data_IF_528396960229
#
_entry.id   IF_528396960229
#
_cell.length_a   1.000
_cell.length_b   1.000
_cell.length_c   1.000
_cell.angle_alpha   90.00
_cell.angle_beta   90.00
_cell.angle_gamma   90.00
#
_symmetry.space_group_name_H-M   'P 1'
#
loop_
_entity.id
_entity.type
_entity.pdbx_description
1 polymer ?
#
# COMPACT_ATOMS: atom_id res chain seq x y z
N UNK A 1 -3.22 12.06 20.49
CA UNK A 1 -1.87 11.43 20.75
C UNK A 1 -0.73 11.45 18.89
N UNK A 2 0.21 11.72 19.28
CA UNK A 2 0.99 11.41 17.75
C UNK A 2 2.04 10.21 17.87
N UNK A 3 2.33 9.85 16.47
CA UNK A 3 3.15 8.96 16.47
C UNK A 3 2.66 7.29 16.84
N UNK A 4 3.08 6.87 17.40
CA UNK A 4 3.18 5.40 17.78
C UNK A 4 1.68 5.58 19.21
N UNK A 5 0.81 4.33 18.97
CA UNK A 5 -0.41 4.79 19.56
C UNK A 5 -0.28 4.31 21.52
N UNK A 6 0.64 3.35 21.15
CA UNK A 6 0.91 1.97 22.65
C UNK A 6 1.12 2.68 23.66
N UNK A 7 2.42 3.24 23.52
CA UNK A 7 3.04 4.77 24.75
C UNK A 7 2.31 5.64 25.18
N UNK A 8 1.84 6.50 24.35
CA UNK A 8 0.76 7.50 24.51
C UNK A 8 -0.36 6.47 25.49
N UNK A 9 -1.33 5.84 25.05
CA UNK A 9 -2.22 4.96 25.50
C UNK A 9 -1.89 4.52 26.80
N UNK A 10 -0.99 3.66 27.39
CA UNK A 10 -0.46 3.16 28.30
C UNK A 10 -0.44 4.52 29.20
N UNK A 11 0.15 5.76 28.82
CA UNK A 11 0.65 6.83 29.71
C UNK A 11 -0.68 7.14 30.30
N UNK A 12 -1.90 7.71 29.52
CA UNK A 12 -2.94 8.28 29.76
C UNK A 12 -3.85 6.94 30.49
N UNK A 13 -3.50 5.61 30.62
CA UNK A 13 -4.28 4.32 31.73
C UNK A 13 -3.33 4.71 33.12
N UNK A 14 -1.92 4.78 32.95
CA UNK A 14 -1.17 5.13 34.22
C UNK A 14 -1.80 6.65 34.62
N UNK A 15 -2.16 7.45 33.94
CA UNK A 15 -2.80 8.49 34.75
C UNK A 15 -3.70 8.48 35.65
N UNK A 16 -4.88 8.13 34.11
CA UNK A 16 -6.49 7.57 35.15
C UNK A 16 -6.21 6.99 36.68
N UNK A 17 -5.20 5.94 36.82
CA UNK A 17 -4.65 5.28 37.55
C UNK A 17 -4.59 5.85 38.65
N UNK A 18 -3.96 6.85 38.40
CA UNK A 18 -3.14 7.90 39.74
C UNK A 18 -1.66 7.29 39.60
N UNK A 19 -1.54 6.47 38.90
CA UNK A 19 -0.07 6.35 38.55
C UNK A 19 1.41 7.14 37.89
N UNK A 20 0.93 8.19 37.32
CA UNK A 20 1.21 8.89 36.41
C UNK A 20 0.89 10.50 36.58
N UNK A 21 1.64 11.40 36.46
CA UNK A 21 1.40 12.92 36.51
C UNK A 21 0.82 13.56 34.70
N UNK A 22 -0.18 14.42 34.92
CA UNK A 22 -0.57 14.70 33.78
C UNK A 22 0.65 15.37 32.81
N UNK A 23 1.99 16.02 33.28
CA UNK A 23 2.80 16.74 33.05
C UNK A 23 3.90 15.51 32.08
N UNK A 24 3.75 13.85 32.36
CA UNK A 24 4.61 13.55 31.52
C UNK A 24 3.80 12.02 30.91
N UNK A 25 2.35 12.82 30.58
CA UNK A 25 1.76 12.42 29.29
C UNK A 25 2.19 11.96 28.11
N UNK A 26 2.56 11.04 27.37
CA UNK A 26 3.76 10.57 26.29
C UNK A 26 3.20 11.35 25.17
N UNK A 27 3.39 12.59 24.57
CA UNK A 27 2.86 13.40 23.17
C UNK A 27 1.22 13.20 23.03
N UNK A 28 0.80 13.76 23.88
CA UNK A 28 -0.88 14.00 24.30
C UNK A 28 -0.93 15.18 24.23
N UNK A 29 -2.22 15.68 23.04
CA UNK A 29 -2.85 16.31 23.37
C UNK A 29 -3.75 16.52 24.49
N UNK A 30 -4.03 17.70 25.67
CA UNK A 30 -4.97 17.34 26.38
C UNK A 30 -5.65 18.85 26.59
N UNK A 31 -6.98 18.86 27.31
CA UNK A 31 -7.85 20.19 27.18
C UNK A 31 -7.70 20.27 29.02
N UNK A 32 -6.93 21.69 29.42
CA UNK A 32 -7.12 21.88 31.19
C UNK A 32 -7.93 23.14 31.12
N UNK A 33 -8.88 23.24 31.88
CA UNK A 33 -9.78 24.17 32.00
C UNK A 33 -9.85 24.95 30.32
N UNK A 34 -10.27 24.42 29.46
CA UNK A 34 -10.74 25.06 28.53
C UNK A 34 -9.59 25.42 27.46
N UNK A 35 -8.19 25.31 27.87
CA UNK A 35 -7.63 25.37 26.95
C UNK A 35 -6.25 24.48 26.64
N UNK A 36 -5.92 24.08 25.36
CA UNK A 36 -5.75 22.75 25.16
C UNK A 36 -3.45 22.82 24.94
N UNK A 37 -3.24 21.74 25.72
CA UNK A 37 -1.71 21.80 26.12
C UNK A 37 -1.23 20.83 25.32
N UNK A 38 -0.31 20.62 24.70
CA UNK A 38 0.62 19.25 24.54
C UNK A 38 1.64 19.15 25.40
N UNK A 39 1.69 17.76 25.46
CA UNK A 39 2.58 17.31 26.57
C UNK A 39 3.61 16.56 25.57
N UNK A 40 5.37 17.52 25.45
CA UNK A 40 6.24 16.88 25.11
C UNK A 40 7.23 15.63 25.48
N UNK A 41 6.72 15.65 26.54
CA UNK A 41 7.19 13.99 27.20
C UNK A 41 7.29 13.02 26.22
N UNK A 42 8.65 12.35 26.04
CA UNK A 42 8.77 11.31 24.89
C UNK A 42 9.88 10.34 26.15
N UNK A 43 9.29 9.06 25.79
CA UNK A 43 10.03 7.73 26.20
C UNK A 43 9.62 6.67 24.95
N UNK A 44 10.84 6.10 24.76
CA UNK A 44 10.76 4.74 23.82
C UNK A 44 9.42 4.16 23.60
N UNK A 45 9.48 4.30 22.45
CA UNK A 45 8.17 3.44 21.86
C UNK A 45 8.36 1.76 22.19
N UNK A 46 7.06 1.39 22.02
CA UNK A 46 7.23 -0.16 22.12
C UNK A 46 7.33 -0.99 21.52
N UNK A 47 8.75 -1.88 21.66
CA UNK A 47 9.14 -2.59 20.01
C UNK A 47 7.77 -3.33 19.93
N UNK A 48 8.10 -4.14 18.09
CA UNK A 48 7.06 -3.94 17.84
C UNK A 48 7.11 -5.76 18.18
N UNK A 49 7.91 -6.52 18.55
CA UNK A 49 8.19 -7.68 19.09
C UNK A 49 7.39 -7.79 20.13
N UNK A 50 7.25 -6.64 20.88
CA UNK A 50 6.70 -6.29 22.37
C UNK A 50 5.17 -6.11 22.27
N UNK A 51 4.65 -5.38 21.04
CA UNK A 51 3.22 -5.44 21.29
C UNK A 51 2.54 -6.73 20.90
N UNK A 52 1.30 -6.80 21.79
CA UNK A 52 0.71 -7.84 21.78
C UNK A 52 -0.09 -8.44 20.28
N UNK A 53 -0.33 -9.84 20.64
CA UNK A 53 -1.23 -10.25 19.43
C UNK A 53 -2.79 -9.51 19.31
N UNK A 54 -3.03 -8.88 18.39
CA UNK A 54 -4.37 -8.36 18.66
C UNK A 54 -5.50 -9.34 18.75
N UNK A 55 -6.67 -9.15 19.10
CA UNK A 55 -7.68 -9.92 19.66
C UNK A 55 -8.67 -9.34 19.16
N UNK A 56 -9.67 -9.85 18.92
CA UNK A 56 -10.92 -10.18 17.94
C UNK A 56 -12.26 -10.57 19.28
N UNK A 57 -11.60 -10.94 20.53
CA UNK A 57 -12.49 -11.14 21.98
C UNK A 57 -13.84 -9.66 21.85
N UNK A 58 -14.91 -10.13 22.31
CA UNK A 58 -15.73 -8.76 22.63
C UNK A 58 -16.66 -8.49 21.60
N UNK A 59 -16.04 -8.44 20.28
CA UNK A 59 -16.46 -7.98 18.66
C UNK A 59 -17.49 -8.87 18.21
N UNK A 60 -18.56 -8.16 17.71
CA UNK A 60 -19.37 -9.24 17.04
C UNK A 60 -19.26 -9.40 15.83
N UNK A 61 -18.29 -10.69 16.03
CA UNK A 61 -17.70 -10.80 14.41
C UNK A 61 -18.64 -11.21 13.15
N UNK A 62 -19.79 -11.83 14.16
CA UNK A 62 -20.78 -12.19 13.04
C UNK A 62 -21.57 -10.90 12.08
N UNK A 63 -21.57 -9.90 12.57
CA UNK A 63 -22.09 -8.63 12.26
C UNK A 63 -21.26 -8.06 11.20
N UNK A 64 -19.82 -8.21 10.94
CA UNK A 64 -18.76 -7.79 10.10
C UNK A 64 -19.25 -8.27 8.65
N UNK A 65 -19.12 -7.34 7.87
CA UNK A 65 -19.10 -8.01 6.20
C UNK A 65 -18.25 -8.69 5.71
N UNK A 66 -18.21 -9.60 5.26
CA UNK A 66 -17.08 -10.93 4.38
C UNK A 66 -16.36 -9.94 3.50
N UNK A 67 -15.31 -9.83 2.90
CA UNK A 67 -14.85 -8.91 1.51
C UNK A 67 -15.62 -9.99 0.42
N UNK A 68 -16.59 -10.99 0.51
CA UNK A 68 -16.99 -11.28 -0.25
C UNK A 68 -17.90 -10.84 -0.80
N UNK A 69 -18.66 -9.91 0.65
CA UNK A 69 -20.05 -9.11 0.16
C UNK A 69 -19.19 -7.34 -0.05
N UNK A 70 -18.47 -7.35 -0.18
CA UNK A 70 -17.67 -6.37 -1.18
C UNK A 70 -17.99 -6.22 -2.47
N UNK A 71 -18.68 -5.34 -3.15
CA UNK A 71 -19.12 -4.50 -4.49
C UNK A 71 -17.12 -4.52 -5.20
N UNK A 72 -16.30 -4.37 -4.32
CA UNK A 72 -14.55 -4.67 -5.05
C UNK A 72 -14.48 -5.69 -6.00
N UNK A 73 -14.42 -5.92 -7.08
CA UNK A 73 -14.23 -7.52 -7.69
C UNK A 73 -12.49 -7.54 -7.10
N UNK A 74 -11.54 -6.94 -6.68
CA UNK A 74 -10.14 -7.41 -6.25
C UNK A 74 -10.63 -8.36 -5.06
N UNK A 75 -11.61 -8.11 -3.83
CA UNK A 75 -11.70 -9.03 -3.29
C UNK A 75 -12.00 -10.36 -3.45
N UNK A 76 -13.00 -10.55 -4.86
CA UNK A 76 -13.12 -11.79 -4.95
C UNK A 76 -12.20 -12.68 -5.49
N UNK A 77 -10.78 -12.42 -6.00
CA UNK A 77 -10.22 -13.16 -6.46
C UNK A 77 -9.21 -13.76 -5.67
N UNK A 78 -8.92 -13.26 -4.77
CA UNK A 78 -8.34 -14.11 -3.55
C UNK A 78 -8.68 -14.09 -2.54
N UNK A 79 -9.83 -13.57 -1.82
CA UNK A 79 -10.85 -13.55 -0.63
C UNK A 79 -12.22 -14.94 -0.26
N UNK A 80 -11.77 -15.79 0.34
CA UNK A 80 -13.52 -16.58 0.69
C UNK A 80 -13.74 -16.20 1.80
N UNK A 81 -13.57 -15.15 2.97
CA UNK A 81 -14.54 -14.48 3.73
C UNK A 81 -13.54 -13.76 4.36
N UNK A 82 -13.67 -13.81 5.91
CA UNK A 82 -13.29 -13.13 6.72
C UNK A 82 -11.56 -13.62 7.09
N UNK A 83 -11.07 -12.52 7.16
CA UNK A 83 -9.19 -13.04 7.37
C UNK A 83 -9.15 -12.03 8.74
N UNK A 84 -8.01 -12.76 8.95
CA UNK A 84 -7.26 -12.83 10.50
C UNK A 84 -6.38 -11.37 9.68
N UNK A 85 -5.99 -9.87 10.56
CA UNK A 85 -5.31 -8.99 10.22
C UNK A 85 -3.62 -8.80 10.91
N UNK A 86 -2.68 -9.17 10.51
CA UNK A 86 -1.40 -8.78 11.38
C UNK A 86 -0.22 -8.31 9.93
N UNK A 87 0.86 -7.40 10.52
CA UNK A 87 1.54 -6.85 10.22
C UNK A 87 3.11 -7.52 10.04
N UNK A 88 3.67 -7.55 9.33
CA UNK A 88 4.90 -8.02 9.62
C UNK A 88 6.14 -7.45 9.94
N UNK A 89 5.85 -5.44 9.75
CA UNK A 89 6.64 -4.80 10.40
C UNK A 89 6.12 -3.27 9.75
N UNK A 90 6.44 -2.80 11.29
CA UNK A 90 5.98 -1.42 11.52
C UNK A 90 6.75 -0.80 10.45
N UNK A 91 5.57 0.07 9.61
CA UNK A 91 7.06 1.62 8.62
C UNK A 91 7.00 0.64 7.34
N UNK A 92 7.88 1.39 6.55
CA UNK A 92 8.44 1.47 5.28
C UNK A 92 9.47 1.00 5.21
N UNK A 93 10.52 -0.08 5.23
CA UNK A 93 12.36 -0.50 4.77
C UNK A 93 12.34 0.50 3.74
N UNK A 94 11.52 0.64 2.91
CA UNK A 94 12.06 1.69 1.57
C UNK A 94 12.34 3.54 1.92
N UNK A 95 11.54 3.97 2.84
CA UNK A 95 11.66 5.61 3.32
C UNK A 95 11.66 6.26 2.26
N UNK A 96 11.75 5.94 0.72
CA UNK A 96 12.45 6.90 -0.34
C UNK A 96 11.51 7.51 -1.44
N UNK A 97 10.12 6.89 -1.46
CA UNK A 97 9.19 7.40 -2.59
C UNK A 97 8.80 9.02 -2.19
N UNK A 98 8.67 10.14 -3.15
CA UNK A 98 8.27 11.29 -3.18
C UNK A 98 7.21 11.71 -3.06
N UNK A 99 6.08 10.39 -2.91
CA UNK A 99 4.50 10.74 -2.83
C UNK A 99 4.45 10.25 -1.52
N UNK A 100 5.10 9.85 -0.49
CA UNK A 100 5.03 9.53 0.70
C UNK A 100 5.54 10.52 1.51
N UNK A 101 4.53 10.20 2.85
CA UNK A 101 5.36 11.05 4.23
C UNK A 101 6.31 10.65 4.60
N UNK A 102 7.15 10.36 4.39
CA UNK A 102 8.80 9.78 4.50
C UNK A 102 9.32 10.05 5.39
N UNK A 103 8.60 11.19 6.02
CA UNK A 103 9.13 11.99 7.57
C UNK A 103 8.48 11.71 9.00
N UNK A 104 7.32 10.88 8.91
CA UNK A 104 6.30 10.44 9.89
C UNK A 104 6.36 9.34 9.89
N UNK A 105 5.97 8.93 11.45
CA UNK A 105 6.45 7.80 11.98
C UNK A 105 6.00 6.43 11.32
N UNK A 106 4.73 6.63 10.74
CA UNK A 106 4.08 4.87 10.50
C UNK A 106 4.74 5.02 9.27
N UNK A 107 5.37 5.99 8.65
CA UNK A 107 6.77 5.50 7.28
C UNK A 107 8.10 5.07 7.79
N UNK A 108 8.45 6.49 8.67
CA UNK A 108 9.80 6.26 9.01
C UNK A 108 10.50 5.33 10.18
N UNK A 109 9.53 5.07 11.15
CA UNK A 109 10.20 3.82 12.23
C UNK A 109 9.46 2.84 10.97
N UNK A 110 11.20 2.05 11.18
CA UNK A 110 10.78 0.33 10.58
C UNK A 110 12.01 -0.29 11.75
N UNK A 111 10.61 -0.78 12.05
CA UNK A 111 10.60 -2.31 12.92
C UNK A 111 9.87 -3.88 12.36
N UNK A 112 10.83 -4.67 12.51
CA UNK A 112 10.25 -5.70 12.33
C UNK A 112 9.97 -6.78 13.51
N UNK A 113 8.90 -7.61 12.82
CA UNK A 113 8.82 -9.15 14.12
C UNK A 113 9.52 -9.67 13.59
N UNK A 114 10.09 -10.39 15.02
CA UNK A 114 10.85 -12.19 14.22
C UNK A 114 9.69 -13.11 13.86
N UNK A 115 10.19 -13.70 13.11
CA UNK A 115 9.31 -14.97 12.40
C UNK A 115 8.92 -15.69 13.12
N UNK A 116 9.60 -16.33 14.66
CA UNK A 116 8.98 -16.60 15.31
C UNK A 116 7.93 -16.21 16.15
N UNK A 117 7.87 -14.90 17.23
CA UNK A 117 6.52 -13.87 17.61
C UNK A 117 5.53 -13.90 15.78
N UNK A 118 5.84 -13.67 15.21
CA UNK A 118 4.83 -13.51 13.71
C UNK A 118 4.32 -14.92 13.82
N UNK A 119 4.73 -15.83 13.81
CA UNK A 119 3.51 -17.07 13.63
C UNK A 119 3.51 -17.92 15.08
N UNK A 120 3.80 -16.98 15.67
CA UNK A 120 3.31 -17.78 17.10
C UNK A 120 2.26 -16.38 17.39
N UNK A 121 1.84 -15.48 16.95
CA UNK A 121 0.50 -14.52 16.54
C UNK A 121 -0.42 -15.03 15.53
N UNK A 122 -0.04 -15.85 14.48
CA UNK A 122 -0.70 -16.69 13.71
C UNK A 122 -1.58 -17.77 14.07
N UNK A 123 -1.06 -18.26 15.05
CA UNK A 123 -1.44 -19.88 16.06
C UNK A 123 -2.10 -19.12 17.29
N UNK A 124 -2.33 -18.33 17.55
CA UNK A 124 -2.96 -17.44 18.59
C UNK A 124 -4.34 -17.38 18.03
N UNK A 125 -4.06 -16.57 16.97
CA UNK A 125 -5.29 -15.70 16.00
C UNK A 125 -5.96 -16.84 16.00
N UNK A 126 -5.79 -17.85 15.01
CA UNK A 126 -6.47 -18.86 14.27
C UNK A 126 -6.89 -19.69 15.64
N UNK A 127 -6.05 -20.05 16.42
CA UNK A 127 -7.56 -20.55 18.09
C UNK A 127 -8.28 -19.26 18.82
N UNK A 128 -7.94 -18.25 18.41
CA UNK A 128 -8.87 -17.47 18.74
C UNK A 128 -10.19 -17.84 17.89
N UNK A 129 -9.74 -17.17 16.70
CA UNK A 129 -11.03 -17.11 15.55
C UNK A 129 -11.55 -17.89 14.53
N UNK A 130 -10.59 -19.03 14.97
CA UNK A 130 -11.06 -20.32 13.84
C UNK A 130 -10.77 -20.22 12.09
N UNK A 131 -9.79 -19.12 11.86
CA UNK A 131 -9.98 -18.94 10.40
C UNK A 131 -8.66 -19.12 10.44
N UNK A 132 -7.92 -19.48 9.38
CA UNK A 132 -6.79 -20.11 9.12
C UNK A 132 -5.74 -18.91 8.16
N UNK A 133 -6.96 -17.81 7.32
CA UNK A 133 -6.52 -16.75 6.53
C UNK A 133 -5.92 -15.64 6.94
N UNK A 134 -4.73 -15.50 6.58
CA UNK A 134 -4.14 -13.96 7.05
C UNK A 134 -3.99 -12.91 5.74
N UNK A 135 -4.10 -11.53 6.52
CA UNK A 135 -4.05 -10.11 5.73
C UNK A 135 -2.96 -9.83 6.24
N UNK A 136 -1.95 -9.78 5.55
CA UNK A 136 -0.63 -8.59 6.15
C UNK A 136 -0.90 -7.52 5.64
N UNK A 137 -1.32 -6.28 6.51
CA UNK A 137 -1.51 -5.08 6.07
C UNK A 137 -0.59 -3.83 6.22
N UNK A 138 1.02 -4.61 5.72
CA UNK A 138 1.82 -3.41 6.19
C UNK A 138 2.00 -2.42 5.20
N UNK A 139 2.35 -1.66 5.25
CA UNK A 139 2.84 -0.44 3.93
C UNK A 139 4.14 -1.44 3.32
N UNK A 140 4.87 -1.92 3.18
CA UNK A 140 5.45 -2.73 2.21
C UNK A 140 6.20 -3.69 3.40
N UNK A 141 5.83 -5.06 3.15
CA UNK A 141 6.51 -6.52 3.54
C UNK A 141 8.04 -6.63 3.37
N UNK A 142 8.77 -6.68 4.14
CA UNK A 142 10.27 -6.74 4.06
C UNK A 142 10.39 -8.57 3.66
N UNK A 143 11.54 -8.19 2.49
CA UNK A 143 11.76 -9.89 1.54
C UNK A 143 12.33 -10.47 2.91
N UNK A 144 12.73 -9.91 3.38
CA UNK A 144 14.05 -11.16 4.25
C UNK A 144 12.76 -11.82 5.20
N UNK A 145 11.91 -10.64 6.04
CA UNK A 145 11.15 -10.80 6.99
C UNK A 145 10.11 -12.21 6.59
N UNK A 146 9.85 -11.56 5.30
CA UNK A 146 8.61 -12.96 4.66
C UNK A 146 9.25 -14.19 4.29
N UNK A 147 10.51 -14.24 3.94
CA UNK A 147 10.96 -15.40 3.76
C UNK A 147 11.27 -15.79 4.93
N UNK A 148 11.53 -15.31 6.23
CA UNK A 148 11.75 -15.33 7.61
C UNK A 148 10.51 -16.39 8.27
N UNK A 149 9.35 -15.75 7.78
CA UNK A 149 7.71 -16.12 7.91
C UNK A 149 7.65 -17.56 7.15
N UNK A 150 7.96 -17.59 6.06
CA UNK A 150 7.28 -18.37 5.47
C UNK A 150 8.40 -20.05 5.96
N UNK A 151 9.50 -19.47 6.19
CA UNK A 151 10.14 -21.18 6.53
C UNK A 151 9.64 -21.42 8.22
N UNK A 152 9.30 -20.62 8.41
CA UNK A 152 8.89 -20.87 10.35
C UNK A 152 7.75 -21.47 9.65
N UNK A 153 6.92 -20.93 8.96
CA UNK A 153 5.32 -21.65 8.78
C UNK A 153 5.37 -22.78 8.41
N UNK A 154 6.19 -23.03 7.39
CA UNK A 154 6.55 -24.29 6.97
C UNK A 154 7.25 -25.68 7.59
N UNK A 155 8.22 -24.81 8.75
CA UNK A 155 8.63 -25.61 10.01
C UNK A 155 7.83 -26.18 10.77
N UNK A 156 6.69 -25.39 11.24
CA UNK A 156 5.34 -25.71 12.17
C UNK A 156 4.43 -26.45 11.44
N UNK A 157 4.82 -27.01 10.24
CA UNK A 157 3.41 -27.44 9.65
C UNK A 157 2.19 -27.05 9.63
N UNK A 158 2.25 -25.56 9.59
CA UNK A 158 0.93 -24.88 9.28
C UNK A 158 0.42 -24.57 8.55
N UNK A 159 -0.98 -24.98 8.32
CA UNK A 159 -1.80 -24.77 6.88
C UNK A 159 -2.86 -23.82 6.95
N UNK A 160 -2.19 -22.36 6.17
CA UNK A 160 -2.70 -21.69 6.11
C UNK A 160 -2.99 -20.62 4.51
N UNK A 161 -3.97 -19.67 4.68
CA UNK A 161 -3.44 -18.91 3.05
C UNK A 161 -3.40 -17.79 3.83
N UNK A 162 -2.42 -16.71 2.92
CA UNK A 162 -2.00 -15.29 3.42
C UNK A 162 -2.24 -14.54 1.89
N UNK A 163 -2.15 -13.25 2.32
CA UNK A 163 -1.32 -12.21 1.52
C UNK A 163 -1.10 -11.10 2.18
N UNK A 164 -0.53 -10.41 1.32
CA UNK A 164 -0.04 -9.06 1.78
C UNK A 164 0.62 -7.72 0.88
N UNK A 165 0.87 -6.63 1.58
CA UNK A 165 1.37 -5.77 0.41
C UNK A 165 3.21 -5.97 0.37
N UNK A 166 3.74 -5.93 -1.05
CA UNK A 166 5.19 -5.77 -0.74
C UNK A 166 5.41 -4.86 -1.99
N UNK A 167 6.75 -4.82 -2.30
CA UNK A 167 7.25 -3.64 -3.36
C UNK A 167 7.56 -4.64 -5.02
N UNK A 168 7.94 -4.45 -5.64
CA UNK A 168 7.64 -5.19 -6.76
C UNK A 168 9.55 -5.47 -7.28
N UNK A 169 10.46 -5.58 -5.95
CA UNK A 169 11.87 -5.62 -5.96
C UNK A 169 12.60 -6.96 -6.56
N UNK A 170 13.87 -7.08 -7.19
CA UNK A 170 14.40 -7.82 -7.76
C UNK A 170 14.50 -8.64 -6.47
N UNK A 171 14.62 -8.74 -5.26
CA UNK A 171 14.94 -9.63 -4.22
C UNK A 171 14.13 -10.47 -4.39
N UNK A 172 12.48 -10.54 -4.73
CA UNK A 172 12.10 -12.12 -4.69
C UNK A 172 12.25 -12.34 -6.47
N UNK A 173 13.23 -12.94 -5.90
CA UNK A 173 13.56 -14.65 -6.96
C UNK A 173 12.55 -15.20 -7.20
N UNK A 174 12.40 -16.20 -8.03
CA UNK A 174 11.97 -17.07 -8.17
C UNK A 174 11.76 -18.39 -7.07
N UNK A 175 13.23 -18.68 -6.32
CA UNK A 175 13.18 -18.94 -5.14
C UNK A 175 12.86 -18.94 -4.45
N UNK A 176 12.72 -17.65 -3.97
CA UNK A 176 11.82 -16.47 -2.91
C UNK A 176 10.19 -17.33 -3.07
N UNK A 177 10.21 -16.57 -4.34
CA UNK A 177 8.65 -16.61 -4.49
C UNK A 177 7.85 -17.87 -4.42
N UNK A 178 8.65 -18.98 -4.91
CA UNK A 178 8.40 -20.78 -4.32
C UNK A 178 7.73 -20.78 -3.33
N UNK A 179 8.91 -20.29 -2.33
CA UNK A 179 9.04 -20.47 -0.68
C UNK A 179 7.57 -19.69 -0.63
N UNK A 180 7.50 -18.75 -0.74
CA UNK A 180 6.60 -17.63 -0.36
C UNK A 180 4.73 -19.15 -0.87
N UNK A 181 4.83 -18.90 -2.17
CA UNK A 181 3.73 -19.79 -2.40
C UNK A 181 3.41 -21.44 -1.58
N UNK A 182 4.63 -22.16 -1.20
CA UNK A 182 5.03 -22.96 -0.61
C UNK A 182 4.33 -23.16 1.32
N UNK A 183 4.34 -21.76 1.43
CA UNK A 183 4.14 -21.23 2.78
C UNK A 183 2.55 -21.05 2.87
N UNK A 184 1.95 -21.12 1.67
CA UNK A 184 0.55 -20.58 1.91
C UNK A 184 0.22 -19.04 1.17
N UNK A 185 0.98 -18.79 0.78
CA UNK A 185 0.93 -17.30 0.01
C UNK A 185 -0.16 -17.43 -1.21
N UNK A 186 -0.96 -16.99 -1.37
CA UNK A 186 -2.43 -16.53 -2.30
C UNK A 186 -2.11 -15.62 -3.51
N UNK A 187 -1.61 -14.78 -2.84
CA UNK A 187 -1.66 -13.20 -3.57
C UNK A 187 -1.19 -12.30 -2.49
N UNK A 188 0.01 -11.30 -3.60
CA UNK A 188 1.08 -10.13 -3.08
C UNK A 188 -0.12 -8.91 -4.20
N UNK A 189 0.03 -7.69 -3.63
CA UNK A 189 -0.26 -6.67 -3.66
C UNK A 189 1.19 -5.49 -3.56
N UNK A 190 1.19 -4.84 -4.64
CA UNK A 190 2.08 -4.00 -4.90
C UNK A 190 2.23 -2.63 -5.74
N UNK A 191 2.92 -1.48 -5.82
CA UNK A 191 3.04 -0.35 -6.37
C UNK A 191 3.95 -0.85 -7.63
N UNK A 192 3.09 -0.60 -8.52
CA UNK A 192 3.68 -0.57 -10.12
C UNK A 192 4.02 1.29 -10.14
N UNK A 193 2.73 1.73 -9.68
CA UNK A 193 2.25 3.54 -9.81
C UNK A 193 2.21 3.95 -11.28
N UNK A 194 2.78 4.52 -11.77
CA UNK A 194 3.01 5.00 -13.06
C UNK A 194 3.76 4.33 -13.76
N UNK A 195 3.01 2.87 -14.58
CA UNK A 195 4.55 2.07 -15.33
C UNK A 195 5.00 2.94 -16.87
N UNK A 196 5.94 3.76 -16.20
CA UNK A 196 6.64 4.79 -17.30
C UNK A 196 8.10 5.16 -15.99
N UNK A 197 9.11 4.48 -16.31
CA UNK A 197 10.36 4.46 -16.26
C UNK A 197 10.98 5.68 -15.56
N UNK A 198 10.64 6.75 -16.37
CA UNK A 198 11.05 8.27 -16.37
C UNK A 198 10.33 8.86 -14.77
N UNK A 199 8.78 8.11 -14.69
CA UNK A 199 8.13 8.80 -13.37
C UNK A 199 9.12 8.04 -12.23
N UNK A 200 8.92 6.82 -12.66
CA UNK A 200 9.23 6.03 -11.63
C UNK A 200 10.41 6.42 -10.45
N UNK A 201 11.12 6.94 -11.55
CA UNK A 201 12.74 7.78 -11.02
C UNK A 201 12.37 8.94 -10.55
N UNK A 202 11.80 9.94 -10.84
CA UNK A 202 10.82 10.97 -10.38
C UNK A 202 10.33 10.66 -8.94
N UNK A 203 9.64 9.95 -8.96
CA UNK A 203 8.88 9.16 -7.38
C UNK A 203 9.68 8.45 -6.56
N UNK A 204 11.07 7.99 -6.97
CA UNK A 204 11.99 7.54 -6.43
C UNK A 204 11.99 6.08 -6.00
N UNK A 205 10.65 5.45 -6.47
CA UNK A 205 10.54 3.97 -6.27
C UNK A 205 11.27 3.03 -6.29
N UNK A 206 12.15 3.27 -6.89
CA UNK A 206 13.66 2.34 -7.04
C UNK A 206 13.08 0.77 -7.80
N UNK A 207 12.27 0.78 -8.76
CA UNK A 207 11.92 0.07 -9.51
C UNK A 207 11.85 0.93 -11.09
N UNK A 208 11.90 -0.21 -11.73
CA UNK A 208 11.65 -0.13 -13.47
C UNK A 208 10.36 -1.00 -13.83
N UNK A 209 10.15 -0.80 -14.85
CA UNK A 209 8.80 -1.22 -15.23
C UNK A 209 9.27 -3.07 -15.89
N UNK A 210 10.24 -3.10 -16.49
CA UNK A 210 10.93 -4.46 -16.80
C UNK A 210 10.93 -5.16 -15.63
N UNK A 211 11.64 -4.65 -14.40
CA UNK A 211 11.80 -5.41 -13.44
C UNK A 211 10.57 -6.06 -12.90
N UNK A 212 9.96 -4.58 -12.80
CA UNK A 212 8.20 -5.30 -12.55
C UNK A 212 7.52 -6.20 -13.22
N UNK A 213 7.58 -6.61 -14.26
CA UNK A 213 7.41 -7.31 -15.28
C UNK A 213 7.62 -8.69 -14.68
N UNK A 214 9.47 -8.76 -14.92
CA UNK A 214 9.99 -10.08 -14.46
C UNK A 214 9.32 -10.62 -13.11
N UNK A 215 9.64 -9.84 -12.27
CA UNK A 215 9.14 -10.53 -10.53
C UNK A 215 7.20 -10.76 -10.76
N UNK A 216 6.46 -10.21 -11.49
CA UNK A 216 4.92 -10.26 -10.98
C UNK A 216 4.92 -11.79 -12.21
N UNK A 217 5.86 -12.04 -13.39
CA UNK A 217 5.79 -13.33 -13.90
C UNK A 217 6.04 -14.50 -13.10
N UNK A 218 6.98 -14.48 -12.19
CA UNK A 218 7.83 -15.06 -11.36
C UNK A 218 6.47 -15.75 -10.39
N UNK A 219 5.43 -14.48 -9.97
CA UNK A 219 4.55 -14.67 -9.04
C UNK A 219 3.81 -15.67 -9.66
N UNK A 220 3.15 -15.27 -10.99
CA UNK A 220 2.20 -16.10 -11.34
C UNK A 220 2.89 -17.32 -11.44
N UNK A 221 3.83 -17.44 -12.26
CA UNK A 221 4.45 -18.67 -12.60
C UNK A 221 4.52 -19.64 -11.40
N UNK A 222 4.38 -19.48 -9.80
CA UNK A 222 4.62 -20.07 -8.79
C UNK A 222 2.88 -19.76 -8.18
N UNK A 223 1.79 -19.51 -9.06
CA UNK A 223 0.44 -19.63 -8.68
C UNK A 223 0.02 -18.49 -7.81
N UNK A 224 0.62 -17.29 -7.56
CA UNK A 224 0.25 -16.77 -6.50
C UNK A 224 -0.18 -15.27 -7.74
N UNK A 225 -1.54 -14.86 -7.30
CA UNK A 225 -1.79 -14.05 -7.71
C UNK A 225 -1.51 -12.83 -7.32
N UNK A 226 -2.05 -12.16 -8.50
CA UNK A 226 -1.10 -10.15 -8.30
C UNK A 226 -1.68 -9.41 -8.67
N UNK A 227 -1.95 -8.39 -7.23
CA UNK A 227 -2.44 -6.73 -7.46
C UNK A 227 -1.37 -5.58 -7.57
N UNK A 228 -1.74 -5.14 -8.48
CA UNK A 228 -0.82 -4.02 -8.60
C UNK A 228 -2.01 -2.49 -8.25
N UNK A 229 -1.01 -1.51 -6.93
CA UNK A 229 -1.52 -0.36 -7.31
C UNK A 229 -0.61 0.32 -8.24
N UNK A 230 -1.59 0.85 -9.07
CA UNK A 230 -1.52 2.04 -10.37
C UNK A 230 -1.38 3.73 -9.94
N UNK A 231 -0.96 4.58 -9.99
CA UNK A 231 -0.78 5.87 -9.83
C UNK A 231 -1.20 6.63 -11.22
N UNK A 232 -2.35 7.69 -11.13
CA UNK A 232 -2.11 8.81 -12.55
C UNK A 232 -2.17 9.96 -12.14
N UNK A 233 -1.76 11.12 -12.49
CA UNK A 233 -2.29 12.85 -12.00
C UNK A 233 -0.53 13.09 -11.19
N UNK A 234 0.45 12.24 -11.64
CA UNK A 234 1.73 12.69 -10.40
C UNK A 234 2.59 13.99 -11.13
N UNK A 235 3.15 14.82 -10.66
CA UNK A 235 3.83 16.07 -11.32
C UNK A 235 4.46 15.38 -12.63
N UNK A 236 4.31 15.97 -13.65
CA UNK A 236 5.37 16.45 -14.56
C UNK A 236 4.55 15.40 -15.77
N UNK A 237 3.15 14.28 -15.71
CA UNK A 237 2.77 13.09 -15.77
C UNK A 237 1.86 13.84 -17.35
N UNK A 238 2.30 13.49 -18.31
CA UNK A 238 1.64 13.69 -19.37
C UNK A 238 0.48 12.87 -19.80
N UNK A 239 -0.17 13.27 -21.31
CA UNK A 239 -1.00 12.08 -22.13
C UNK A 239 -0.37 11.65 -22.14
N UNK A 240 0.98 11.59 -23.07
CA UNK A 240 1.63 10.09 -23.20
C UNK A 240 2.10 9.31 -22.23
N UNK A 241 2.66 9.93 -21.78
CA UNK A 241 3.12 8.99 -20.61
C UNK A 241 2.05 8.15 -19.68
N UNK A 242 0.61 8.49 -19.80
CA UNK A 242 -0.62 7.82 -19.47
C UNK A 242 -1.12 6.81 -20.39
N UNK A 243 -0.65 7.20 -21.45
CA UNK A 243 -1.23 6.06 -22.71
C UNK A 243 -0.64 4.87 -22.69
N UNK A 244 1.29 5.28 -22.81
CA UNK A 244 1.77 4.44 -22.62
C UNK A 244 2.13 3.35 -21.40
N UNK A 245 1.88 3.93 -20.31
CA UNK A 245 1.51 3.61 -18.89
C UNK A 245 -0.04 2.87 -18.68
N UNK A 246 -0.65 3.38 -19.31
CA UNK A 246 -2.25 1.65 -19.85
C UNK A 246 -1.74 0.56 -20.86
N UNK A 247 -0.82 0.93 -21.98
CA UNK A 247 -0.45 0.06 -22.80
C UNK A 247 0.55 -1.30 -22.24
N UNK A 248 1.37 -0.77 -21.07
CA UNK A 248 1.82 -1.88 -19.99
C UNK A 248 1.46 -2.48 -19.29
N UNK A 249 0.26 -1.43 -18.77
CA UNK A 249 -0.58 -2.38 -18.02
C UNK A 249 -1.45 -3.28 -18.76
N UNK A 250 -1.64 -2.91 -19.97
CA UNK A 250 -2.47 -3.95 -20.63
C UNK A 250 -1.91 -5.52 -21.15
N UNK A 251 -0.37 -5.14 -21.79
CA UNK A 251 0.56 -6.13 -21.75
C UNK A 251 1.10 -7.19 -20.47
N UNK A 252 0.77 -6.67 -19.50
CA UNK A 252 0.95 -7.42 -18.04
C UNK A 252 -0.09 -7.96 -17.67
N UNK A 253 -1.21 -7.82 -17.99
CA UNK A 253 -2.73 -8.23 -18.26
C UNK A 253 -2.58 -9.56 -19.04
N UNK A 254 -2.33 -9.13 -20.61
CA UNK A 254 -2.25 -10.43 -21.55
C UNK A 254 -1.74 -11.03 -20.76
N UNK A 255 -0.36 -10.93 -20.35
CA UNK A 255 0.67 -11.74 -20.37
C UNK A 255 0.66 -12.83 -19.14
N UNK A 256 -0.64 -12.41 -18.33
CA UNK A 256 -1.10 -12.98 -17.42
C UNK A 256 0.00 -12.46 -15.92
N UNK A 257 0.66 -11.74 -15.56
CA UNK A 257 1.63 -10.92 -14.90
C UNK A 257 1.03 -10.07 -14.19
N UNK A 258 -0.49 -9.84 -14.06
CA UNK A 258 -1.05 -9.22 -13.19
C UNK A 258 -2.61 -9.35 -13.17
N UNK A 259 -3.69 -9.79 -11.85
CA UNK A 259 -4.37 -10.30 -11.98
C UNK A 259 -5.90 -9.27 -11.84
N UNK A 260 -5.09 -8.51 -11.17
CA UNK A 260 -6.56 -7.27 -10.43
C UNK A 260 -5.38 -6.01 -10.50
N UNK A 261 -6.07 -4.34 -10.24
CA UNK A 261 -5.22 -3.54 -9.95
C UNK A 261 -6.34 -2.55 -9.58
N UNK A 262 -5.66 -1.19 -9.40
CA UNK A 262 -6.35 -0.20 -8.96
C UNK A 262 -6.02 0.98 -9.33
N UNK A 263 -6.35 2.23 -9.74
CA UNK A 263 -6.19 3.44 -10.17
C UNK A 263 -5.91 4.53 -9.12
N UNK A 264 -4.80 4.60 -8.56
CA UNK A 264 -5.72 6.00 -7.56
C UNK A 264 -5.01 7.62 -8.50
N UNK A 265 -5.60 8.41 -7.81
CA UNK A 265 -5.47 9.91 -8.51
C UNK A 265 -3.97 10.06 -7.40
N UNK A 266 -3.15 10.78 -7.50
CA UNK A 266 -2.18 11.40 -6.91
C UNK A 266 -2.26 12.58 -6.08
N UNK A 267 -2.32 12.51 -4.33
CA UNK A 267 -2.77 13.53 -3.93
C UNK A 267 -1.37 13.78 -2.74
N UNK A 268 -1.02 14.96 -3.74
CA UNK A 268 0.46 15.81 -3.07
C UNK A 268 0.01 15.63 -1.23
N UNK A 269 0.38 15.16 -0.54
CA UNK A 269 0.49 15.54 0.84
C UNK A 269 1.50 16.65 1.38
N UNK A 270 1.53 17.15 2.12
CA UNK A 270 2.24 18.50 2.89
C UNK A 270 3.67 17.76 3.28
N UNK A 271 3.83 16.83 4.16
CA UNK A 271 4.75 15.76 4.81
C UNK A 271 5.83 14.96 3.35
N UNK A 272 4.84 15.00 2.10
CA UNK A 272 5.47 14.19 1.15
C UNK A 272 6.91 14.71 0.86
N UNK A 273 8.14 14.96 -0.06
CA UNK A 273 9.26 15.03 -0.58
C UNK A 273 8.51 16.11 -1.79
N UNK A 274 7.28 16.13 -2.10
CA UNK A 274 6.87 16.53 -3.26
C UNK A 274 6.03 17.91 -2.92
N UNK A 275 5.20 17.75 -1.40
CA UNK A 275 4.80 18.55 -0.87
C UNK A 275 5.55 19.84 -0.51
N UNK A 276 6.49 18.93 0.18
CA UNK A 276 7.80 19.80 0.86
C UNK A 276 8.78 20.99 0.02
N UNK A 277 8.89 20.37 -1.23
CA UNK A 277 9.72 21.08 -2.45
C UNK A 277 9.41 20.75 -3.46
N UNK A 278 8.10 21.36 -4.05
CA UNK A 278 7.05 21.63 -5.06
C UNK A 278 7.87 21.91 -6.31
N UNK A 279 9.17 22.79 -6.06
CA UNK A 279 9.72 23.40 -7.32
C UNK A 279 10.76 22.17 -7.74
N UNK A 280 11.14 21.51 -7.14
CA UNK A 280 11.78 20.15 -7.62
C UNK A 280 10.87 19.15 -8.49
N UNK A 281 9.98 18.86 -8.75
CA UNK A 281 8.87 18.60 -8.76
C UNK A 281 8.04 19.38 -9.93
N UNK A 282 8.47 20.49 -10.39
CA UNK A 282 7.82 20.96 -11.90
C UNK A 282 6.10 21.60 -11.12
N UNK A 283 6.06 21.80 -9.64
CA UNK A 283 4.30 21.71 -9.79
C UNK A 283 3.84 23.29 -8.28
N UNK A 284 3.14 23.82 -8.43
CA UNK A 284 2.83 25.06 -7.57
C UNK A 284 1.87 24.43 -6.50
N UNK A 285 2.16 24.23 -5.54
CA UNK A 285 0.64 24.46 -4.34
C UNK A 285 -0.02 25.58 -4.14
N UNK A 286 -1.38 25.15 -4.63
CA UNK A 286 -2.40 26.55 -3.88
C UNK A 286 -2.63 26.26 -2.62
N UNK A 287 -3.03 27.69 -2.06
CA UNK A 287 -3.08 27.76 -0.49
C UNK A 287 -4.64 26.75 0.15
N UNK A 288 -4.46 26.41 1.23
CA UNK A 288 -5.55 25.68 1.95
C UNK A 288 -6.56 26.65 2.18
N UNK A 289 -7.60 26.04 1.48
CA UNK A 289 -8.89 26.92 2.16
C UNK A 289 -8.77 27.09 3.39
N UNK A 290 -9.48 28.47 3.56
CA UNK A 290 -9.62 28.81 4.77
C UNK A 290 -10.90 28.02 5.81
N UNK A 291 -10.05 27.78 6.84
CA UNK A 291 -11.39 26.72 7.92
C UNK A 291 -11.42 25.73 7.47
N UNK A 292 -10.54 25.06 6.85
CA UNK A 292 -10.02 23.75 6.45
C UNK A 292 -9.82 22.85 7.86
N UNK A 293 -10.44 21.62 8.06
CA UNK A 293 -10.54 20.74 8.93
C UNK A 293 -9.64 19.80 8.82
N UNK A 294 -9.24 19.15 7.44
CA UNK A 294 -8.00 18.50 7.41
C UNK A 294 -7.04 18.91 6.29
N UNK A 295 -5.50 18.95 6.80
CA UNK A 295 -4.43 20.12 6.14
C UNK A 295 -3.74 19.09 5.14
N UNK A 296 -3.64 17.72 5.59
CA UNK A 296 -3.14 16.58 5.06
C UNK A 296 -2.67 17.04 3.16
N UNK A 297 -3.94 16.95 2.50
CA UNK A 297 -4.05 17.14 1.35
C UNK A 297 -3.53 18.80 0.61
N UNK A 298 -2.97 18.52 -0.55
CA UNK A 298 -2.99 20.25 -0.86
C UNK A 298 -3.04 19.74 -2.26
N UNK A 299 -3.70 20.97 -3.09
CA UNK A 299 -4.25 21.25 -3.89
C UNK A 299 -2.73 21.79 -4.95
N UNK A 300 -2.81 21.43 -6.07
CA UNK A 300 -1.34 21.84 -6.85
C UNK A 300 -1.21 22.23 -8.46
N UNK A 301 -1.21 23.03 -9.42
CA UNK A 301 -0.94 23.66 -10.93
C UNK A 301 0.10 22.57 -11.06
N UNK A 302 -0.26 21.85 -12.40
CA UNK A 302 0.88 21.24 -12.96
C UNK A 302 0.98 22.01 -14.05
N UNK A 303 1.85 22.68 -14.75
CA UNK A 303 2.11 23.39 -15.98
C UNK A 303 2.26 22.39 -17.14
N UNK A 304 1.81 21.06 -17.05
CA UNK A 304 1.82 19.99 -18.44
C UNK A 304 -0.12 20.24 -18.80
N UNK A 305 -0.91 21.22 -18.08
CA UNK A 305 -2.03 20.89 -18.52
C UNK A 305 -2.91 19.84 -18.68
N UNK A 306 -2.12 18.76 -18.31
CA UNK A 306 -2.50 17.36 -18.55
C UNK A 306 -4.01 17.61 -17.91
N UNK A 307 -5.26 17.04 -18.29
CA UNK A 307 -6.61 16.84 -18.08
C UNK A 307 -6.55 15.22 -17.46
N UNK A 308 -6.04 15.13 -15.80
CA UNK A 308 -5.81 14.05 -15.21
C UNK A 308 -7.42 13.19 -14.79
N UNK A 309 -8.30 14.16 -14.62
CA UNK A 309 -9.81 13.84 -14.87
C UNK A 309 -10.30 13.30 -15.42
N UNK A 310 -10.23 13.75 -16.55
CA UNK A 310 -10.89 13.35 -17.96
C UNK A 310 -10.11 11.67 -18.24
N UNK A 311 -8.67 11.52 -18.05
CA UNK A 311 -8.03 10.43 -18.67
C UNK A 311 -8.28 9.27 -17.22
N UNK A 312 -8.64 9.78 -15.99
CA UNK A 312 -8.23 8.50 -14.54
C UNK A 312 -9.76 7.80 -15.25
N UNK A 313 -11.35 8.64 -15.66
CA UNK A 313 -11.84 8.02 -16.20
C UNK A 313 -11.59 6.59 -17.20
N UNK A 314 -10.49 6.89 -17.72
CA UNK A 314 -10.66 5.97 -19.17
C UNK A 314 -9.56 4.99 -18.28
N UNK A 315 -8.91 5.24 -17.74
CA UNK A 315 -8.22 4.40 -16.48
C UNK A 315 -9.06 3.56 -16.08
N UNK A 316 -9.51 4.35 -15.17
CA UNK A 316 -10.42 3.25 -14.35
C UNK A 316 -11.33 2.12 -15.15
N UNK A 317 -12.23 2.62 -16.03
CA UNK A 317 -13.25 1.88 -17.00
C UNK A 317 -12.10 1.01 -17.61
N UNK A 318 -10.92 0.57 -17.70
CA UNK A 318 -9.91 -0.25 -18.44
C UNK A 318 -9.21 -0.83 -17.79
N UNK A 319 -9.02 -0.59 -16.52
CA UNK A 319 -8.92 -1.75 -15.46
C UNK A 319 -9.71 -2.45 -15.17
N UNK A 320 -11.06 -2.07 -14.65
CA UNK A 320 -12.23 -2.68 -14.80
C UNK A 320 -12.46 -3.98 -15.78
N UNK A 321 -12.26 -3.74 -17.13
CA UNK A 321 -12.53 -4.28 -18.02
C UNK A 321 -11.45 -5.82 -17.98
N UNK A 322 -10.13 -5.14 -17.76
CA UNK A 322 -9.15 -5.87 -18.16
C UNK A 322 -8.73 -7.30 -17.04
N UNK A 323 -9.46 -6.54 -15.61
CA UNK A 323 -9.95 -7.50 -14.91
C UNK A 323 -10.51 -8.40 -14.83
N UNK A 324 -11.44 -8.59 -16.17
CA UNK A 324 -12.22 -9.16 -16.59
C UNK A 324 -11.94 -9.91 -18.07
N UNK A 325 -10.76 -10.06 -18.04
CA UNK A 325 -10.49 -10.26 -19.29
C UNK A 325 -11.05 -9.69 -20.21
N UNK A 326 -11.72 -8.42 -20.56
CA UNK A 326 -12.47 -8.04 -22.00
C UNK A 326 -11.15 -6.63 -22.15
N UNK A 327 -11.01 -6.63 -23.85
CA UNK A 327 -10.45 -5.60 -24.24
C UNK A 327 -9.01 -5.28 -24.22
N UNK A 328 -8.70 -6.89 -24.11
CA UNK A 328 -6.88 -6.98 -23.87
C UNK A 328 -6.84 -6.48 -25.71
N UNK A 329 -7.30 -6.96 -25.93
CA UNK A 329 -6.71 -6.76 -27.51
C UNK A 329 -6.99 -5.68 -28.55
N UNK A 330 -7.69 -4.12 -27.29
CA UNK A 330 -7.89 -3.60 -27.92
C UNK A 330 -7.00 -2.12 -27.97
N UNK A 331 -6.89 -1.15 -28.73
CA UNK A 331 -6.36 -0.07 -29.14
C UNK A 331 -6.48 0.69 -27.89
N UNK A 332 -6.01 0.73 -26.61
CA UNK A 332 -5.73 1.56 -24.99
C UNK A 332 -6.49 2.93 -25.59
N UNK A 333 -6.37 3.42 -26.80
CA UNK A 333 -6.87 4.87 -26.54
C UNK A 333 -8.35 5.25 -26.69
N UNK A 334 -9.10 3.93 -26.85
CA UNK A 334 -10.25 3.71 -26.56
C UNK A 334 -11.32 3.57 -25.66
N UNK A 335 -10.22 3.72 -24.50
CA UNK A 335 -10.87 3.84 -23.08
C UNK A 335 -10.67 5.53 -22.86
N UNK A 336 -10.41 5.80 -23.41
CA UNK A 336 -10.04 7.62 -23.58
C UNK A 336 -11.30 8.56 -24.33
N UNK A 337 -12.04 9.44 -23.15
CA UNK A 337 -13.13 10.51 -23.84
C UNK A 337 -12.23 11.14 -24.99
N UNK A 338 -11.19 11.15 -25.20
CA UNK A 338 -10.59 11.95 -26.24
C UNK A 338 -10.88 12.43 -27.95
N UNK A 339 -10.65 13.03 -28.75
CA UNK A 339 -10.78 12.86 -30.20
C UNK A 339 -9.65 12.12 -30.77
N UNK A 340 -9.38 11.21 -31.24
CA UNK A 340 -8.76 10.32 -31.56
C UNK A 340 -7.41 10.82 -32.21
N UNK A 341 -7.64 12.38 -33.07
CA UNK A 341 -6.21 13.65 -32.87
C UNK A 341 -5.62 13.71 -32.02
N UNK A 342 -6.34 14.15 -30.70
CA UNK A 342 -5.25 14.56 -30.24
C UNK A 342 -5.04 13.32 -28.82
N UNK A 343 -5.76 12.49 -28.72
CA UNK A 343 -4.99 11.05 -27.94
C UNK A 343 -3.93 10.13 -28.30
N UNK A 344 -2.47 10.33 -28.48
CA UNK A 344 -1.44 10.18 -28.66
C UNK A 344 -1.27 8.81 -28.80
N UNK A 345 -0.98 7.64 -29.89
CA UNK A 345 -0.18 6.44 -30.05
C UNK A 345 0.56 6.01 -29.27
N UNK A 346 0.71 4.66 -28.70
CA UNK A 346 1.51 4.20 -27.20
C UNK A 346 2.62 3.96 -27.85
N UNK A 347 3.73 4.43 -27.32
CA UNK A 347 5.35 4.32 -27.75
C UNK A 347 5.61 2.84 -27.00
N UNK A 348 4.75 2.24 -26.20
CA UNK A 348 5.22 0.82 -26.03
C UNK A 348 4.75 -0.14 -27.07
N UNK A 349 6.42 -0.97 -27.22
CA UNK A 349 6.03 -2.26 -28.65
C UNK A 349 5.64 -3.02 -28.00
N UNK A 350 4.61 -4.12 -28.80
CA UNK A 350 4.27 -5.10 -28.21
C UNK A 350 5.46 -6.05 -27.37
N UNK A 351 5.35 -7.01 -26.67
CA UNK A 351 5.61 -7.53 -25.70
C UNK A 351 7.15 -7.06 -25.19
N UNK A 352 6.94 -5.78 -25.25
CA UNK A 352 7.98 -4.77 -24.24
C UNK A 352 7.95 -5.08 -22.46
#
# INVERSE_FOLDING_TARGET
TLDAGERPLLSIIEHLQGRRSASRLQRCFTRVQGEVTYTHWVEPDVAFDEVGTPTWAGLPMAQYLSLLDLLNPMHRLWSDGRWNKLTVAHGCYWKKCSFCDVSLDYISRYDAATATVLVDRMEQLMAESGQSGFHFVDEAAPPKALKAMAKEILRRGLRVSWWGNIRFEKTFTPELVQLLADSGCIALSGGLEVASDRLLALMKKGVTVQQVARVTRSMADAGILVHAYLMYGFPTQTVQDTVDALEYVRQLFEAGCLHSGFFHRFACTVHSPVGLDPQAYGIELLPLPEGAFARNDVAFIDPTGTDHELLGRGLKKAMYNYMHGIGLDRDVRTWFELPRKTCPKPTVRPGT
#
